data_IF_864445294185
#
_entry.id   IF_864445294185
#
_cell.length_a   1.000
_cell.length_b   1.000
_cell.length_c   1.000
_cell.angle_alpha   90.00
_cell.angle_beta   90.00
_cell.angle_gamma   90.00
#
_symmetry.space_group_name_H-M   'P 1'
#
loop_
_entity.id
_entity.type
_entity.pdbx_description
1 polymer ?
#
# COMPACT_ATOMS: atom_id res chain seq x y z
N UNK A 1 -32.77 24.05 -6.23
CA UNK A 1 -31.71 23.84 -5.08
C UNK A 1 -30.76 22.28 -5.88
N UNK A 2 -29.25 22.45 -6.00
CA UNK A 2 -28.35 21.53 -5.91
C UNK A 2 -28.33 21.43 -7.52
N UNK A 3 -26.93 22.02 -8.06
CA UNK A 3 -26.48 21.59 -8.92
C UNK A 3 -26.12 20.38 -9.12
N UNK A 4 -26.08 21.29 -10.62
CA UNK A 4 -25.79 20.50 -12.15
C UNK A 4 -24.20 19.97 -11.99
N UNK A 5 -23.29 18.95 -12.92
CA UNK A 5 -21.96 18.28 -12.92
C UNK A 5 -21.93 19.14 -14.02
N UNK A 6 -21.03 20.09 -14.02
CA UNK A 6 -20.41 20.62 -15.20
C UNK A 6 -19.14 20.09 -15.83
N UNK A 7 -19.45 19.05 -17.06
CA UNK A 7 -18.63 18.44 -17.52
C UNK A 7 -17.21 19.75 -18.74
N UNK A 8 -16.74 18.95 -18.16
CA UNK A 8 -15.47 20.00 -18.38
C UNK A 8 -15.00 19.60 -20.08
N UNK A 9 -15.89 20.87 -20.84
CA UNK A 9 -15.78 21.13 -22.18
C UNK A 9 -14.38 21.09 -22.42
N UNK A 10 -13.66 20.62 -23.22
CA UNK A 10 -12.80 20.26 -24.17
C UNK A 10 -12.77 21.83 -24.90
N UNK A 11 -12.08 22.75 -24.14
CA UNK A 11 -11.58 23.77 -25.37
C UNK A 11 -10.22 23.54 -26.26
N UNK A 12 -10.84 23.59 -27.22
CA UNK A 12 -11.06 23.62 -28.67
C UNK A 12 -10.02 25.23 -29.35
N UNK A 13 -9.06 25.34 -28.42
CA UNK A 13 -8.79 26.87 -28.76
C UNK A 13 -7.39 26.56 -29.39
N UNK A 14 -6.58 27.15 -30.11
CA UNK A 14 -5.36 26.93 -31.00
C UNK A 14 -4.13 27.07 -29.82
N UNK A 15 -3.44 26.33 -29.56
CA UNK A 15 -2.30 25.90 -29.30
C UNK A 15 -1.34 26.85 -29.57
N UNK A 16 -1.10 27.61 -28.64
CA UNK A 16 0.67 28.78 -28.52
C UNK A 16 1.47 27.54 -29.42
N UNK A 17 1.91 27.80 -30.29
CA UNK A 17 3.42 27.59 -30.70
C UNK A 17 4.96 27.86 -29.60
N UNK A 18 5.07 26.38 -29.27
CA UNK A 18 6.69 26.49 -28.79
C UNK A 18 7.03 26.96 -27.12
N UNK A 19 6.15 26.25 -26.38
CA UNK A 19 6.99 26.53 -24.81
C UNK A 19 7.14 25.00 -24.33
N UNK A 20 8.73 25.13 -24.42
CA UNK A 20 9.03 23.51 -23.80
C UNK A 20 8.81 23.26 -22.33
N UNK A 21 8.10 22.21 -21.70
CA UNK A 21 8.18 21.90 -20.57
C UNK A 21 9.38 22.35 -19.42
N UNK A 22 9.21 22.74 -18.24
CA UNK A 22 10.35 23.42 -17.65
C UNK A 22 10.59 21.71 -16.71
N UNK A 23 9.67 21.31 -16.50
CA UNK A 23 9.79 20.39 -15.31
C UNK A 23 9.15 18.54 -16.11
N UNK A 24 10.13 18.07 -16.34
CA UNK A 24 9.91 16.32 -16.77
C UNK A 24 10.18 15.51 -15.70
N UNK A 25 9.03 15.10 -15.80
CA UNK A 25 8.81 13.72 -14.52
C UNK A 25 9.32 12.34 -15.44
N UNK A 26 9.88 11.09 -14.45
CA UNK A 26 10.38 10.32 -15.31
C UNK A 26 10.09 9.12 -14.47
N UNK A 27 9.65 8.50 -15.13
CA UNK A 27 9.52 6.72 -14.32
C UNK A 27 9.95 5.94 -14.77
N UNK A 28 11.16 5.89 -14.75
CA UNK A 28 11.93 4.41 -14.67
C UNK A 28 13.17 4.23 -13.76
N UNK A 29 13.82 2.96 -14.06
CA UNK A 29 15.27 2.37 -13.21
C UNK A 29 16.20 2.42 -13.91
N UNK A 30 16.17 2.60 -15.75
CA UNK A 30 17.03 2.07 -16.59
C UNK A 30 18.16 3.18 -17.19
N UNK A 31 19.33 2.89 -17.03
CA UNK A 31 20.63 3.26 -17.42
C UNK A 31 20.55 4.18 -18.76
N UNK A 32 20.01 3.60 -19.73
CA UNK A 32 20.02 3.95 -20.67
C UNK A 32 19.37 5.63 -20.84
N UNK A 33 18.28 5.81 -19.92
CA UNK A 33 17.74 6.69 -20.39
C UNK A 33 18.94 8.30 -20.05
N UNK A 34 19.65 7.66 -18.72
CA UNK A 34 20.97 8.66 -18.66
C UNK A 34 21.59 9.78 -19.41
N UNK A 35 21.98 9.61 -20.78
CA UNK A 35 22.22 10.42 -21.67
C UNK A 35 21.14 11.86 -22.24
N UNK A 36 20.18 11.00 -21.98
CA UNK A 36 18.50 12.15 -22.69
C UNK A 36 18.60 12.88 -21.49
N UNK A 37 18.50 12.41 -20.12
CA UNK A 37 18.14 13.32 -18.78
C UNK A 37 19.40 13.97 -18.59
N UNK A 38 20.87 13.97 -18.94
CA UNK A 38 21.78 14.63 -19.15
C UNK A 38 21.62 15.90 -19.94
N UNK A 39 21.24 15.59 -21.35
CA UNK A 39 20.68 16.54 -22.45
C UNK A 39 19.97 17.29 -21.63
N UNK A 40 19.16 16.86 -20.98
CA UNK A 40 17.43 18.07 -20.32
C UNK A 40 18.18 18.47 -19.24
N UNK A 41 18.91 18.04 -18.28
CA UNK A 41 18.90 19.20 -17.26
C UNK A 41 20.68 19.98 -17.81
N UNK A 42 21.73 19.15 -18.33
CA UNK A 42 22.95 20.40 -18.54
C UNK A 42 22.59 21.03 -19.84
N UNK A 43 22.54 20.79 -20.70
CA UNK A 43 22.19 21.56 -22.08
C UNK A 43 20.83 22.55 -22.20
N UNK A 44 19.35 21.59 -21.69
CA UNK A 44 18.44 22.62 -21.84
C UNK A 44 17.94 23.24 -20.60
N UNK A 45 18.47 23.04 -19.04
CA UNK A 45 18.32 23.93 -18.32
C UNK A 45 17.20 23.20 -17.76
N UNK A 46 16.55 21.67 -17.29
CA UNK A 46 15.52 21.39 -17.26
C UNK A 46 15.34 20.98 -15.78
N UNK A 47 14.37 20.91 -15.27
CA UNK A 47 14.05 20.19 -13.93
C UNK A 47 13.64 18.51 -14.54
N UNK A 48 14.55 17.80 -13.42
CA UNK A 48 13.66 16.11 -14.47
C UNK A 48 13.85 15.60 -12.97
N UNK A 49 12.53 15.23 -12.69
CA UNK A 49 12.20 14.31 -11.37
C UNK A 49 12.09 12.77 -11.60
N UNK A 50 13.00 12.01 -11.25
CA UNK A 50 13.01 10.63 -11.41
C UNK A 50 11.97 10.00 -10.29
N UNK A 51 11.16 9.05 -10.33
CA UNK A 51 10.91 8.33 -9.77
C UNK A 51 10.85 7.10 -9.99
N UNK A 52 11.03 5.86 -9.01
CA UNK A 52 11.66 4.68 -9.19
C UNK A 52 11.40 4.06 -7.76
N UNK A 53 11.26 2.66 -8.13
CA UNK A 53 11.28 1.74 -7.15
C UNK A 53 12.44 1.49 -6.57
N UNK A 54 12.48 1.24 -4.83
CA UNK A 54 13.70 1.54 -4.12
C UNK A 54 14.96 0.64 -4.46
N UNK A 55 15.81 0.54 -4.64
CA UNK A 55 17.08 -0.35 -5.53
C UNK A 55 17.19 -0.48 -6.31
N UNK A 56 16.29 -0.28 -7.73
CA UNK A 56 15.81 -0.61 -8.92
C UNK A 56 16.34 0.52 -9.96
N UNK A 57 16.50 1.46 -9.03
CA UNK A 57 17.57 2.99 -10.00
C UNK A 57 18.85 3.08 -10.08
N UNK A 58 19.22 3.03 -11.16
CA UNK A 58 20.90 2.39 -11.27
C UNK A 58 21.15 4.17 -10.88
N UNK A 59 22.56 4.21 -10.33
CA UNK A 59 23.43 5.25 -8.99
C UNK A 59 23.43 5.99 -10.75
N UNK A 60 23.93 5.95 -12.00
CA UNK A 60 24.52 6.81 -12.63
C UNK A 60 23.63 7.86 -13.18
N UNK A 61 22.20 7.33 -13.62
CA UNK A 61 20.95 7.88 -13.15
C UNK A 61 20.57 8.97 -12.61
N UNK A 62 19.97 8.11 -11.17
CA UNK A 62 20.01 9.30 -9.83
C UNK A 62 21.23 10.09 -10.31
N UNK A 63 22.97 10.36 -10.37
CA UNK A 63 23.16 11.43 -10.30
C UNK A 63 22.97 12.55 -11.29
N UNK A 64 22.36 11.89 -12.67
CA UNK A 64 22.24 12.76 -13.94
C UNK A 64 20.76 13.37 -13.62
N UNK A 65 19.82 13.32 -12.48
CA UNK A 65 18.35 13.63 -12.11
C UNK A 65 18.24 15.04 -11.45
N UNK A 66 17.86 16.25 -11.71
CA UNK A 66 17.52 17.13 -10.45
C UNK A 66 17.04 16.70 -9.10
N UNK A 67 16.21 15.50 -9.02
CA UNK A 67 15.17 14.83 -7.97
C UNK A 67 14.89 13.75 -8.06
N UNK A 68 15.50 12.63 -7.20
CA UNK A 68 14.38 11.54 -7.41
C UNK A 68 13.62 11.38 -5.66
N UNK A 69 12.43 10.57 -6.34
CA UNK A 69 11.52 10.47 -5.56
C UNK A 69 11.64 8.63 -5.45
N UNK A 70 12.24 7.86 -4.18
CA UNK A 70 11.79 6.55 -3.78
C UNK A 70 10.62 5.88 -4.06
N UNK A 71 10.25 5.05 -4.50
CA UNK A 71 8.76 4.33 -3.83
C UNK A 71 9.62 3.14 -3.35
N UNK A 72 8.68 3.01 -2.42
CA UNK A 72 9.00 1.30 -1.25
C UNK A 72 9.18 0.50 -1.74
N UNK A 73 10.07 -0.54 -2.23
CA UNK A 73 9.45 -1.80 -2.65
C UNK A 73 8.82 -2.77 -1.66
N UNK A 74 7.32 -2.30 -1.54
CA UNK A 74 6.82 -3.18 -1.04
C UNK A 74 6.57 -4.41 -1.52
N UNK A 75 7.23 -5.26 -0.94
CA UNK A 75 7.02 -7.15 -1.43
C UNK A 75 5.67 -7.09 -1.54
N UNK A 76 5.58 -7.33 -2.73
CA UNK A 76 3.99 -7.07 -3.30
C UNK A 76 3.20 -8.53 -2.77
N UNK A 77 4.02 -10.05 -2.86
CA UNK A 77 3.82 -11.24 -2.52
C UNK A 77 3.07 -10.84 -0.59
N UNK A 78 4.00 -10.30 0.02
CA UNK A 78 3.98 -9.94 1.28
C UNK A 78 2.59 -9.01 1.66
N UNK A 79 2.45 -8.03 1.22
CA UNK A 79 1.29 -7.52 0.53
C UNK A 79 -0.72 -7.98 0.67
N UNK A 80 0.15 -9.14 -0.49
CA UNK A 80 -1.13 -9.90 -0.55
C UNK A 80 -1.17 -10.84 0.74
N UNK A 81 -0.25 -11.68 0.84
CA UNK A 81 -0.55 -12.00 2.53
C UNK A 81 -0.88 -10.80 4.13
N UNK A 82 -0.91 -9.96 3.88
CA UNK A 82 -1.63 -8.61 4.16
C UNK A 82 -3.07 -8.67 4.19
N UNK A 83 -3.40 -8.79 2.81
CA UNK A 83 -4.78 -8.53 2.39
C UNK A 83 -5.73 -9.54 2.99
N UNK A 84 -5.03 -10.96 2.70
CA UNK A 84 -5.86 -12.59 2.43
C UNK A 84 -6.10 -12.29 4.58
N UNK A 85 -5.20 -11.91 5.38
CA UNK A 85 -5.29 -11.62 6.67
C UNK A 85 -5.97 -10.52 7.33
N UNK A 86 -6.28 -9.29 6.82
CA UNK A 86 -7.69 -8.19 7.11
C UNK A 86 -8.51 -8.89 6.32
N UNK A 87 -8.48 -9.66 5.52
CA UNK A 87 -10.10 -10.59 4.63
C UNK A 87 -10.45 -11.61 5.80
N UNK A 88 -9.79 -12.35 6.64
CA UNK A 88 -10.14 -13.25 7.53
C UNK A 88 -10.64 -12.30 8.55
N UNK A 89 -10.31 -11.57 9.35
CA UNK A 89 -10.44 -10.77 10.37
C UNK A 89 -11.92 -9.97 10.14
N UNK A 90 -11.95 -9.51 8.93
CA UNK A 90 -13.14 -9.34 8.20
C UNK A 90 -14.12 -10.00 8.61
N UNK A 91 -13.87 -11.23 7.76
CA UNK A 91 -15.42 -12.30 8.25
C UNK A 91 -15.73 -12.43 9.71
N UNK A 92 -14.50 -12.30 10.48
CA UNK A 92 -15.10 -12.94 11.53
C UNK A 92 -15.96 -11.44 12.36
N UNK A 93 -15.28 -10.12 12.00
CA UNK A 93 -16.09 -8.96 12.56
C UNK A 93 -17.33 -8.60 11.48
N UNK A 94 -17.97 -9.36 10.81
CA UNK A 94 -19.42 -9.81 10.05
C UNK A 94 -20.31 -10.46 10.61
N UNK A 95 -19.52 -11.40 11.53
CA UNK A 95 -20.51 -12.54 12.36
C UNK A 95 -20.36 -12.13 14.44
N UNK A 96 -19.16 -11.53 14.65
CA UNK A 96 -19.05 -10.81 16.51
C UNK A 96 -17.96 -9.67 16.10
N UNK A 97 -19.07 -9.56 17.16
CA UNK A 97 -18.99 -7.32 17.98
C UNK A 97 -16.95 -7.90 18.28
N UNK A 98 -16.24 -8.59 18.28
CA UNK A 98 -14.84 -8.53 18.69
C UNK A 98 -14.00 -9.82 17.95
N UNK A 99 -13.59 -8.57 17.11
CA UNK A 99 -12.86 -10.23 15.72
C UNK A 99 -11.42 -9.88 16.62
N UNK A 100 -11.36 -11.48 16.87
CA UNK A 100 -9.90 -12.20 17.43
C UNK A 100 -9.64 -13.50 16.87
N UNK A 101 -8.40 -13.86 16.80
CA UNK A 101 -7.98 -15.08 16.47
C UNK A 101 -6.73 -15.53 16.93
N UNK A 102 -6.88 -16.79 17.23
CA UNK A 102 -5.31 -17.15 17.81
C UNK A 102 -4.45 -17.59 16.60
N UNK A 103 -3.49 -16.80 16.86
CA UNK A 103 -1.58 -17.18 15.74
C UNK A 103 -2.21 -18.46 15.06
N UNK A 104 -2.05 -19.77 15.28
CA UNK A 104 -2.36 -20.65 14.73
C UNK A 104 -3.39 -20.73 13.70
N UNK A 105 -4.78 -20.54 14.70
CA UNK A 105 -6.30 -20.65 13.57
C UNK A 105 -5.85 -19.64 12.67
N UNK A 106 -5.32 -18.70 12.74
CA UNK A 106 -5.46 -17.15 11.74
C UNK A 106 -4.52 -17.64 10.72
N UNK A 107 -2.93 -18.29 10.71
CA UNK A 107 -2.39 -18.71 9.83
C UNK A 107 -3.05 -19.87 9.17
N UNK A 108 -3.54 -20.86 9.72
CA UNK A 108 -4.18 -22.20 8.84
C UNK A 108 -5.31 -21.89 8.42
N UNK A 109 -6.34 -21.14 8.68
CA UNK A 109 -7.28 -20.47 8.19
C UNK A 109 -6.90 -19.59 6.57
N UNK A 110 -6.11 -18.37 6.94
CA UNK A 110 -5.39 -18.08 5.64
C UNK A 110 -4.80 -18.60 4.99
N UNK A 111 -3.99 -19.40 5.23
CA UNK A 111 -3.43 -20.83 4.23
C UNK A 111 -3.95 -21.37 3.72
N UNK A 112 -5.19 -21.99 4.31
CA UNK A 112 -5.87 -22.77 3.80
C UNK A 112 -7.44 -21.75 2.66
N UNK A 113 -7.43 -20.78 2.58
CA UNK A 113 -8.20 -19.75 2.39
C UNK A 113 -7.36 -19.47 1.12
N UNK A 114 -6.38 -18.47 1.02
CA UNK A 114 -5.20 -18.22 -0.25
C UNK A 114 -4.78 -19.04 -0.83
N UNK A 115 -4.64 -20.58 -0.48
CA UNK A 115 -3.65 -21.70 -1.29
C UNK A 115 -2.00 -21.22 -0.43
N UNK A 116 -1.67 -20.14 0.25
CA UNK A 116 -0.29 -20.14 -0.33
C UNK A 116 0.05 -20.99 1.44
N UNK A 117 1.44 -21.35 1.19
CA UNK A 117 2.21 -21.35 2.10
C UNK A 117 1.88 -21.02 3.72
N UNK A 118 2.03 -21.81 4.73
CA UNK A 118 1.61 -21.55 6.45
C UNK A 118 2.75 -20.55 6.37
N UNK A 119 3.79 -20.88 6.18
CA UNK A 119 5.09 -20.12 6.18
C UNK A 119 5.27 -18.44 6.01
N UNK A 120 4.60 -18.27 4.91
CA UNK A 120 4.32 -17.07 4.50
C UNK A 120 3.70 -16.33 4.84
N UNK A 121 2.45 -16.50 5.61
CA UNK A 121 1.59 -16.12 6.16
C UNK A 121 2.00 -16.21 7.68
N UNK A 122 2.70 -17.04 8.44
CA UNK A 122 3.52 -16.54 9.61
C UNK A 122 4.24 -15.27 9.18
N UNK A 123 5.24 -15.19 8.50
CA UNK A 123 5.69 -13.91 8.28
C UNK A 123 4.91 -12.85 8.46
N UNK A 124 4.06 -12.92 7.60
CA UNK A 124 3.15 -11.78 7.21
C UNK A 124 2.84 -11.30 8.36
N UNK A 125 1.93 -12.25 9.51
CA UNK A 125 1.84 -11.95 10.51
C UNK A 125 2.68 -11.25 11.75
N UNK A 126 3.81 -11.97 11.53
CA UNK A 126 4.59 -11.35 12.38
C UNK A 126 5.26 -9.87 11.98
N UNK A 127 5.17 -9.83 10.42
CA UNK A 127 5.34 -8.75 10.37
C UNK A 127 3.80 -7.51 10.54
N UNK A 128 3.06 -7.57 10.82
CA UNK A 128 1.66 -7.11 11.13
C UNK A 128 1.63 -6.68 12.48
N UNK A 129 2.27 -7.64 13.39
CA UNK A 129 2.73 -7.45 14.51
C UNK A 129 3.54 -6.30 14.96
N UNK A 130 4.69 -6.50 14.07
CA UNK A 130 5.75 -5.82 14.40
C UNK A 130 5.62 -4.05 14.12
N UNK A 131 4.51 -3.62 12.77
CA UNK A 131 4.13 -2.90 12.55
C UNK A 131 3.00 -2.38 13.45
N UNK A 132 2.78 -2.88 14.33
CA UNK A 132 1.06 -2.46 15.22
C UNK A 132 0.14 -2.63 14.49
N UNK A 133 -0.08 -3.11 13.49
CA UNK A 133 -1.55 -3.34 12.38
C UNK A 133 -2.22 -4.63 13.01
N UNK A 134 -1.29 -5.25 14.46
CA UNK A 134 -1.99 -6.44 14.73
C UNK A 134 -1.58 -6.37 16.15
N UNK A 135 -2.38 -6.68 17.27
CA UNK A 135 -1.54 -6.37 18.41
C UNK A 135 -2.13 -7.71 19.19
N UNK A 136 -1.48 -8.26 20.16
CA UNK A 136 -1.36 -9.52 21.06
C UNK A 136 -1.88 -9.31 22.17
N UNK A 137 -3.14 -9.54 22.64
CA UNK A 137 -3.63 -9.70 24.38
C UNK A 137 -3.84 -10.83 24.62
N UNK A 138 -4.19 -10.96 25.86
CA UNK A 138 -4.60 -12.06 27.00
C UNK A 138 -6.47 -11.61 27.11
N UNK A 139 -6.86 -12.65 26.24
CA UNK A 139 -8.03 -12.87 26.31
C UNK A 139 -9.04 -14.13 27.25
N UNK A 140 -10.02 -14.00 27.64
CA UNK A 140 -10.22 -14.80 28.72
C UNK A 140 -11.42 -15.49 28.01
N UNK A 141 -11.69 -16.41 27.16
CA UNK A 141 -13.26 -16.82 26.67
C UNK A 141 -14.22 -17.14 27.09
N UNK A 142 -14.28 -17.57 28.22
CA UNK A 142 -15.38 -18.30 29.30
C UNK A 142 -14.41 -17.88 30.30
N UNK A 143 -14.98 -17.66 31.83
CA UNK A 143 -15.05 -17.81 32.72
C UNK A 143 -14.03 -18.48 33.77
N UNK A 144 -14.83 -19.88 33.31
CA UNK A 144 -13.99 -21.02 33.81
C UNK A 144 -12.74 -21.56 33.09
N UNK A 145 -12.38 -20.50 31.67
CA UNK A 145 -11.08 -20.96 31.22
C UNK A 145 -10.10 -20.07 30.95
N UNK A 146 -8.85 -20.71 31.07
CA UNK A 146 -7.87 -20.41 31.39
C UNK A 146 -8.01 -18.73 29.85
N UNK A 147 -6.76 -17.72 30.41
CA UNK A 147 -6.61 -16.60 29.21
C UNK A 147 -6.22 -17.06 28.36
N UNK A 148 -5.70 -17.10 26.65
CA UNK A 148 -5.04 -17.18 25.86
C UNK A 148 -5.11 -15.85 25.48
N UNK A 149 -3.64 -16.39 24.37
CA UNK A 149 -2.75 -15.12 23.74
C UNK A 149 -3.96 -15.33 22.36
N UNK A 150 -4.35 -13.99 22.02
CA UNK A 150 -5.59 -13.79 20.66
C UNK A 150 -4.30 -12.63 20.16
N UNK A 151 -4.95 -12.32 19.06
CA UNK A 151 -4.76 -11.51 17.41
C UNK A 151 -5.60 -10.82 17.58
N UNK A 152 -5.29 -9.05 17.73
CA UNK A 152 -6.77 -8.30 17.70
C UNK A 152 -6.10 -7.21 16.25
N UNK A 153 -6.90 -7.31 15.19
CA UNK A 153 -7.37 -6.37 14.46
C UNK A 153 -7.16 -4.84 15.00
N UNK A 154 -5.71 -4.15 14.74
CA UNK A 154 -5.58 -2.17 14.98
C UNK A 154 -6.48 -1.45 13.67
N UNK A 155 -7.88 -1.72 13.44
CA UNK A 155 -8.83 -1.29 12.55
C UNK A 155 -8.08 0.14 11.98
N UNK A 156 -8.07 1.22 12.71
CA UNK A 156 -7.54 2.79 12.35
C UNK A 156 -6.41 2.39 11.92
N UNK A 157 -5.46 2.15 12.36
CA UNK A 157 -3.94 1.63 11.73
C UNK A 157 -3.46 0.93 10.10
N UNK A 158 -4.61 -0.19 10.18
CA UNK A 158 -5.10 -0.53 9.14
C UNK A 158 -5.42 -0.09 7.84
N UNK A 159 -6.58 0.71 8.39
CA UNK A 159 -7.03 1.78 7.22
C UNK A 159 -6.38 2.97 6.91
N UNK A 160 -5.28 3.27 7.66
CA UNK A 160 -4.17 4.69 7.72
C UNK A 160 -3.36 3.52 7.13
N UNK A 161 -2.97 2.60 6.85
CA UNK A 161 -1.91 1.72 5.68
C UNK A 161 -2.52 1.26 4.27
N UNK A 162 -3.54 1.74 3.93
CA UNK A 162 -4.57 1.50 3.13
C UNK A 162 -4.83 -0.17 3.02
N UNK A 163 -4.79 -0.78 3.86
CA UNK A 163 -5.02 -2.05 4.21
C UNK A 163 -6.66 -2.32 4.44
N UNK A 164 -7.33 -1.68 3.47
CA UNK A 164 -8.75 -1.94 3.60
C UNK A 164 -9.66 -2.60 2.89
N UNK A 165 -10.51 -3.22 2.97
CA UNK A 165 -11.60 -3.60 2.10
C UNK A 165 -12.71 -2.69 2.06
N UNK A 166 -13.07 -2.15 1.11
CA UNK A 166 -14.07 -1.10 1.11
C UNK A 166 -15.62 -1.26 1.56
N UNK A 167 -16.06 -2.57 1.76
CA UNK A 167 -17.38 -2.99 2.61
C UNK A 167 -17.52 -2.32 3.89
N UNK A 168 -16.20 -2.27 4.87
CA UNK A 168 -16.90 -1.61 6.40
C UNK A 168 -17.02 -0.61 6.19
N UNK A 169 -16.81 0.34 5.51
CA UNK A 169 -17.01 1.71 6.06
C UNK A 169 -18.39 1.96 6.13
N UNK A 170 -18.77 1.45 5.55
CA UNK A 170 -20.30 2.02 5.75
C UNK A 170 -21.25 1.56 7.64
N UNK A 171 -20.53 0.81 8.21
CA UNK A 171 -21.03 0.56 9.56
C UNK A 171 -20.59 1.66 10.37
N UNK A 172 -20.01 1.88 10.37
CA UNK A 172 -19.21 3.38 11.66
C UNK A 172 -19.83 4.49 11.34
N UNK A 173 -20.66 4.81 10.51
CA UNK A 173 -21.54 5.75 10.27
C UNK A 173 -22.93 5.39 10.62
N UNK A 174 -23.49 4.77 11.56
CA UNK A 174 -25.23 4.33 11.77
C UNK A 174 -25.17 3.92 13.62
#
# INVERSE_FOLDING_TARGET
MCRTLSCWTLSTGPQPKGASPKTFVLFTGDRHFQPVVRYLVQELGKRVELYGIRSTASRALRDAVTETFEIPEEDQQLVECFQYTVADFNRIALNHDNPFATYQSLVTRVSRNSGLPKERIEMAVTEMVNRGYITRKKHRVAYDKPMINVLIPEWDELIAAGLQIIALIRRKDS
#
